data_IF_135490066831
#
_entry.id   IF_135490066831
#
_cell.length_a   1.000
_cell.length_b   1.000
_cell.length_c   1.000
_cell.angle_alpha   90.00
_cell.angle_beta   90.00
_cell.angle_gamma   90.00
#
_symmetry.space_group_name_H-M   'P 1'
#
loop_
_entity.id
_entity.type
_entity.pdbx_description
1 polymer ?
#
# COMPACT_ATOMS: atom_id res chain seq x y z
N UNK A 1 -23.68 -15.20 -5.00
CA UNK A 1 -23.20 -13.64 -5.68
C UNK A 1 -21.47 -13.55 -5.09
N UNK A 2 -20.73 -13.27 -3.97
CA UNK A 2 -19.33 -12.67 -3.61
C UNK A 2 -18.90 -13.39 -4.24
N UNK A 3 -18.74 -14.69 -3.77
CA UNK A 3 -17.80 -15.90 -4.30
C UNK A 3 -17.74 -15.69 -5.72
N UNK A 4 -18.92 -15.87 -6.44
CA UNK A 4 -18.92 -16.11 -7.88
C UNK A 4 -18.06 -14.43 -8.71
N UNK A 5 -18.57 -13.69 -7.73
CA UNK A 5 -17.60 -12.40 -8.28
C UNK A 5 -16.30 -12.49 -8.38
N UNK A 6 -16.09 -13.14 -6.94
CA UNK A 6 -14.06 -13.06 -6.90
C UNK A 6 -13.80 -14.02 -7.31
N UNK A 7 -14.56 -14.98 -8.12
CA UNK A 7 -13.75 -16.05 -9.24
C UNK A 7 -13.91 -15.49 -10.35
N UNK A 8 -14.72 -14.14 -10.66
CA UNK A 8 -14.41 -13.87 -12.29
C UNK A 8 -13.66 -12.69 -12.44
N UNK A 9 -13.35 -12.15 -10.58
CA UNK A 9 -12.17 -11.28 -10.74
C UNK A 9 -11.03 -11.93 -10.78
N UNK A 10 -10.51 -13.11 -10.21
CA UNK A 10 -9.16 -13.88 -10.08
C UNK A 10 -9.01 -14.40 -11.36
N UNK A 11 -10.22 -14.71 -12.28
CA UNK A 11 -10.05 -15.81 -13.22
C UNK A 11 -9.59 -14.46 -14.33
N UNK A 12 -10.01 -13.49 -14.30
CA UNK A 12 -9.84 -12.19 -15.64
C UNK A 12 -8.71 -12.14 -14.99
N UNK A 13 -8.55 -11.23 -14.18
CA UNK A 13 -6.95 -10.84 -13.98
C UNK A 13 -5.74 -11.68 -13.77
N UNK A 14 -6.19 -12.97 -13.63
CA UNK A 14 -4.76 -14.17 -13.90
C UNK A 14 -4.54 -13.93 -15.25
N UNK A 15 -5.29 -14.04 -16.24
CA UNK A 15 -5.03 -14.32 -17.67
C UNK A 15 -4.04 -12.68 -18.08
N UNK A 16 -3.90 -12.03 -17.46
CA UNK A 16 -2.97 -10.82 -17.57
C UNK A 16 -1.56 -10.21 -16.54
N UNK A 17 -1.85 -11.62 -15.02
CA UNK A 17 -0.68 -11.65 -14.89
C UNK A 17 -1.08 -10.23 -13.55
N UNK A 18 -2.35 -10.03 -13.22
CA UNK A 18 -2.51 -8.87 -12.27
C UNK A 18 -2.70 -9.32 -11.09
N UNK A 19 -2.38 -8.50 -10.24
CA UNK A 19 -2.35 -9.09 -8.53
C UNK A 19 -3.63 -8.21 -7.90
N UNK A 20 -4.81 -8.50 -7.66
CA UNK A 20 -5.69 -8.02 -7.57
C UNK A 20 -5.99 -7.83 -5.51
N UNK A 21 -5.93 -6.12 -5.28
CA UNK A 21 -5.86 -6.29 -3.69
C UNK A 21 -7.44 -5.52 -3.44
N UNK A 22 -7.86 -6.43 -2.17
CA UNK A 22 -8.83 -5.63 -1.57
C UNK A 22 -8.38 -4.53 -1.18
N UNK A 23 -9.36 -3.33 -0.96
CA UNK A 23 -9.22 -2.13 0.05
C UNK A 23 -9.99 -2.65 1.33
N UNK A 24 -9.57 -2.69 2.51
CA UNK A 24 -9.84 -3.03 3.90
C UNK A 24 -11.10 -1.98 4.36
N UNK A 25 -10.63 -0.52 4.08
CA UNK A 25 -11.40 0.26 4.18
C UNK A 25 -12.41 0.46 3.97
N UNK A 26 -12.92 -0.39 2.99
CA UNK A 26 -14.54 -0.30 2.37
C UNK A 26 -15.38 -1.44 3.24
N UNK A 27 -14.52 -2.39 3.88
CA UNK A 27 -15.18 -3.21 4.64
C UNK A 27 -14.85 -4.43 5.47
N UNK A 28 -13.92 -3.99 6.51
CA UNK A 28 -13.20 -4.64 7.45
C UNK A 28 -13.68 -5.83 8.59
N UNK A 29 -14.91 -6.11 7.88
CA UNK A 29 -15.65 -7.37 8.58
C UNK A 29 -14.60 -8.47 8.76
N UNK A 30 -14.78 -9.06 9.52
CA UNK A 30 -13.12 -10.83 9.31
C UNK A 30 -14.09 -11.78 8.94
N UNK A 31 -15.55 -11.92 8.57
CA UNK A 31 -15.86 -13.09 7.82
C UNK A 31 -15.76 -12.67 6.09
N UNK A 32 -16.25 -11.63 5.95
CA UNK A 32 -15.88 -11.25 4.45
C UNK A 32 -14.78 -11.42 4.37
N UNK A 33 -13.62 -10.78 4.64
CA UNK A 33 -11.91 -10.69 5.09
C UNK A 33 -11.41 -12.06 4.78
N UNK A 34 -12.03 -12.83 5.53
CA UNK A 34 -11.79 -14.47 5.35
C UNK A 34 -12.00 -14.77 3.70
N UNK A 35 -13.15 -14.71 3.37
CA UNK A 35 -13.81 -15.47 2.32
C UNK A 35 -12.98 -14.58 1.12
N UNK A 36 -12.58 -13.25 1.35
CA UNK A 36 -11.77 -12.71 0.28
C UNK A 36 -10.13 -13.21 0.09
N UNK A 37 -9.56 -13.48 1.30
CA UNK A 37 -8.38 -14.21 1.71
C UNK A 37 -8.24 -15.43 0.95
N UNK A 38 -9.55 -16.38 1.35
CA UNK A 38 -9.57 -17.36 0.78
C UNK A 38 -9.92 -17.46 -0.73
N UNK A 39 -10.00 -16.38 -1.48
CA UNK A 39 -10.31 -16.25 -3.32
C UNK A 39 -8.79 -15.70 -3.79
N UNK A 40 -7.76 -15.67 -2.75
CA UNK A 40 -6.62 -15.25 -3.23
C UNK A 40 -5.94 -14.27 -3.67
N UNK A 41 -7.16 -12.86 -3.39
CA UNK A 41 -6.81 -11.49 -2.99
C UNK A 41 -5.35 -11.18 -2.44
N UNK A 42 -5.01 -10.26 -2.90
CA UNK A 42 -4.08 -9.41 -1.73
C UNK A 42 -5.10 -8.48 -0.81
N UNK A 43 -4.42 -7.68 0.26
CA UNK A 43 -5.11 -6.52 0.88
C UNK A 43 -4.50 -5.18 0.94
N UNK A 44 -5.09 -4.29 0.38
CA UNK A 44 -4.69 -2.85 0.79
C UNK A 44 -5.32 -2.18 2.09
N UNK A 45 -4.12 -2.36 2.76
CA UNK A 45 -4.27 -1.27 4.09
C UNK A 45 -4.44 0.00 4.29
N UNK A 46 -4.94 0.66 4.87
CA UNK A 46 -4.57 1.91 5.54
C UNK A 46 -4.29 2.82 6.87
N UNK A 47 -4.44 1.24 7.44
CA UNK A 47 -3.75 1.59 8.79
C UNK A 47 -3.26 0.30 9.76
N UNK A 48 -2.14 0.58 10.55
CA UNK A 48 -1.48 -0.93 11.22
C UNK A 48 -2.92 -1.87 11.77
N UNK A 49 -4.20 -1.10 11.89
CA UNK A 49 -5.30 -2.43 13.02
C UNK A 49 -5.72 -2.88 11.22
N UNK A 50 -5.54 -2.16 10.34
CA UNK A 50 -6.36 -2.98 9.13
C UNK A 50 -4.87 -3.90 8.90
N UNK A 51 -3.67 -4.10 8.55
CA UNK A 51 -2.80 -4.88 8.57
C UNK A 51 -3.34 -6.02 9.32
N UNK A 52 -3.42 -5.62 10.96
CA UNK A 52 -3.49 -6.84 11.85
C UNK A 52 -4.92 -7.51 11.33
N UNK A 53 -5.93 -6.90 11.43
CA UNK A 53 -7.26 -7.54 10.34
C UNK A 53 -6.68 -8.67 9.16
N UNK A 54 -5.89 -7.79 8.33
CA UNK A 54 -5.35 -8.72 7.14
C UNK A 54 -4.74 -9.43 7.35
N UNK A 55 -3.85 -9.77 8.07
CA UNK A 55 -3.22 -10.85 8.81
C UNK A 55 -4.30 -12.28 9.51
N UNK A 56 -5.24 -11.34 10.35
CA UNK A 56 -5.92 -12.40 11.17
C UNK A 56 -7.20 -13.46 10.65
N UNK A 57 -7.20 -12.37 9.03
CA UNK A 57 -8.19 -12.98 8.18
C UNK A 57 -7.74 -13.94 7.49
N UNK A 58 -6.50 -14.13 7.27
CA UNK A 58 -5.89 -15.23 6.67
C UNK A 58 -5.02 -14.59 5.21
N UNK A 59 -5.17 -13.69 4.89
CA UNK A 59 -4.02 -12.73 3.56
C UNK A 59 -2.60 -13.18 4.36
N UNK A 60 -2.03 -13.72 2.89
CA UNK A 60 -0.78 -14.03 3.23
C UNK A 60 0.17 -12.40 3.35
N UNK A 61 1.07 -12.79 3.83
CA UNK A 61 1.22 -11.43 4.58
C UNK A 61 2.35 -10.67 2.91
N UNK A 62 2.55 -11.59 2.56
CA UNK A 62 3.43 -11.31 0.68
C UNK A 62 2.17 -10.59 -0.63
N UNK A 63 1.13 -10.57 0.39
CA UNK A 63 0.40 -10.07 -0.39
C UNK A 63 -0.50 -9.21 -0.31
N UNK A 64 0.04 -8.43 1.19
CA UNK A 64 -0.32 -7.47 2.18
C UNK A 64 0.33 -5.73 1.69
N UNK A 65 -0.18 -4.80 1.11
CA UNK A 65 0.25 -3.46 0.78
C UNK A 65 -0.36 -2.39 2.27
N UNK A 66 0.25 -1.87 2.40
CA UNK A 66 -0.04 -0.70 3.27
C UNK A 66 0.56 0.57 2.88
N UNK A 67 -0.24 1.47 2.38
CA UNK A 67 -0.33 2.86 2.06
C UNK A 67 -1.23 3.38 3.22
N UNK A 68 -1.55 4.60 2.60
CA UNK A 68 -1.56 6.12 3.78
C UNK A 68 -0.28 6.79 4.05
N UNK A 69 -1.04 8.22 4.25
CA UNK A 69 0.16 9.20 4.64
C UNK A 69 0.63 9.54 5.99
N UNK A 70 -0.12 8.88 7.30
CA UNK A 70 0.24 8.91 8.42
C UNK A 70 0.62 7.85 9.10
N UNK A 71 1.54 6.89 8.56
CA UNK A 71 2.02 5.78 9.43
C UNK A 71 3.24 6.00 10.22
N UNK A 72 2.83 5.76 11.51
CA UNK A 72 3.44 5.55 12.79
C UNK A 72 4.31 4.61 12.82
N UNK A 73 5.40 5.04 13.78
CA UNK A 73 6.42 3.98 13.89
C UNK A 73 6.02 2.84 14.07
N UNK A 74 5.13 2.55 14.95
CA UNK A 74 4.58 1.24 15.81
C UNK A 74 4.14 0.49 14.48
N UNK A 75 3.08 1.05 13.10
CA UNK A 75 2.77 0.43 12.46
C UNK A 75 3.91 0.19 11.55
N UNK A 76 4.43 1.02 10.79
CA UNK A 76 5.95 0.67 10.01
C UNK A 76 6.42 -0.46 10.47
N UNK A 77 6.68 -0.74 11.74
CA UNK A 77 7.37 -1.82 12.52
C UNK A 77 6.29 -2.99 12.75
N UNK A 78 5.31 -2.89 12.92
CA UNK A 78 3.98 -4.06 12.40
C UNK A 78 4.54 -4.93 11.03
N UNK A 79 4.28 -3.77 9.82
CA UNK A 79 4.73 -4.51 8.68
C UNK A 79 6.30 -4.64 8.38
N UNK A 80 7.22 -4.52 9.10
CA UNK A 80 8.18 -4.66 8.59
C UNK A 80 8.42 -6.59 9.49
N UNK A 81 7.83 -6.48 10.65
CA UNK A 81 7.57 -7.81 11.70
C UNK A 81 6.82 -8.74 10.91
N UNK A 82 6.04 -8.36 10.40
CA UNK A 82 4.86 -9.30 9.72
C UNK A 82 5.69 -9.75 7.92
N UNK A 83 6.89 -9.17 7.64
CA UNK A 83 7.20 -9.01 6.53
C UNK A 83 6.13 -8.90 5.40
N UNK A 84 5.68 -7.40 5.26
CA UNK A 84 3.81 -7.32 4.23
C UNK A 84 4.89 -7.25 2.92
N UNK A 85 3.93 -7.01 1.56
CA UNK A 85 4.57 -7.15 0.54
C UNK A 85 5.16 -5.91 0.09
N UNK A 86 4.70 -4.81 0.49
CA UNK A 86 5.24 -3.24 0.43
C UNK A 86 4.54 -2.53 1.14
N UNK A 87 5.47 -1.17 1.59
CA UNK A 87 4.53 0.10 1.96
C UNK A 87 4.96 0.99 0.58
N UNK A 88 3.55 1.46 0.37
CA UNK A 88 3.26 2.59 -0.70
C UNK A 88 3.56 3.80 0.24
N UNK A 89 4.77 4.46 -0.60
CA UNK A 89 4.95 5.69 0.44
C UNK A 89 4.98 6.97 -0.41
N UNK A 90 4.46 7.84 0.95
CA UNK A 90 3.73 9.24 0.19
C UNK A 90 4.61 10.24 0.41
N UNK A 91 5.99 10.19 1.24
CA UNK A 91 7.05 11.40 1.42
C UNK A 91 7.99 10.83 1.56
N UNK A 92 9.36 11.73 0.95
CA UNK A 92 10.39 11.82 1.31
C UNK A 92 10.56 11.44 2.69
N UNK A 93 10.16 12.12 3.81
CA UNK A 93 10.44 12.17 5.07
C UNK A 93 9.77 10.48 5.92
N UNK A 94 8.82 10.12 5.00
CA UNK A 94 7.99 8.71 5.65
C UNK A 94 9.22 7.64 5.25
N UNK A 95 9.79 8.01 3.78
CA UNK A 95 10.96 6.81 3.24
C UNK A 95 11.91 6.55 4.25
N UNK A 96 12.35 8.04 4.78
CA UNK A 96 13.55 7.95 5.82
C UNK A 96 13.65 7.74 7.20
N UNK A 97 12.14 7.57 7.51
CA UNK A 97 11.19 6.72 8.66
C UNK A 97 11.16 5.45 8.45
N UNK A 98 10.75 4.86 7.63
CA UNK A 98 10.95 3.43 7.42
C UNK A 98 12.64 2.89 7.30
N UNK A 99 13.04 3.58 6.52
CA UNK A 99 14.69 2.87 6.12
C UNK A 99 15.41 3.18 7.28
N UNK A 100 15.31 3.96 8.63
CA UNK A 100 15.85 3.96 9.76
C UNK A 100 14.94 3.03 10.56
N UNK A 101 13.98 2.41 10.39
CA UNK A 101 13.30 1.47 11.20
C UNK A 101 13.48 0.05 10.66
N UNK A 102 13.34 0.04 9.66
CA UNK A 102 13.87 -0.95 9.00
C UNK A 102 15.47 -1.63 9.51
N UNK A 103 16.39 -0.55 9.13
CA UNK A 103 17.85 -0.71 9.23
C UNK A 103 17.92 -1.06 11.34
N UNK A 104 17.39 -0.64 11.94
CA UNK A 104 17.44 -0.85 13.62
C UNK A 104 16.90 -2.29 14.01
N UNK A 105 16.41 -2.80 12.82
CA UNK A 105 15.55 -4.16 12.87
C UNK A 105 16.63 -4.64 11.79
N UNK A 106 18.01 -5.36 11.67
CA UNK A 106 18.42 -5.25 9.96
C UNK A 106 17.61 -6.13 8.78
N UNK A 107 16.84 -5.55 8.69
CA UNK A 107 15.66 -6.35 7.76
C UNK A 107 15.47 -5.14 6.46
N UNK A 108 15.45 -5.52 4.99
CA UNK A 108 15.17 -4.70 4.28
C UNK A 108 13.52 -4.65 3.93
N UNK A 109 13.20 -3.22 3.79
CA UNK A 109 11.99 -2.84 3.56
C UNK A 109 11.53 -2.57 2.23
N UNK A 110 10.41 -3.59 1.66
CA UNK A 110 10.20 -3.05 0.20
C UNK A 110 8.88 -2.24 0.11
N UNK A 111 9.25 -1.42 -0.76
CA UNK A 111 8.27 -0.08 -0.96
C UNK A 111 8.17 0.35 -2.28
N UNK A 112 6.78 0.92 -2.47
CA UNK A 112 6.56 1.32 -3.34
C UNK A 112 6.02 2.81 -3.54
N UNK A 113 7.00 3.79 -4.76
CA UNK A 113 6.90 4.93 -4.31
C UNK A 113 5.20 5.57 -4.86
N UNK A 114 4.53 6.53 -4.08
CA UNK A 114 3.91 7.28 -5.44
C UNK A 114 4.35 8.20 -5.31
N UNK A 115 3.92 8.04 -6.97
CA UNK A 115 4.26 9.68 -7.77
C UNK A 115 3.33 10.42 -7.82
N UNK A 116 3.43 11.88 -7.56
CA UNK A 116 2.11 12.70 -7.99
C UNK A 116 3.11 13.50 -9.86
N UNK A 117 2.26 13.21 -10.67
CA UNK A 117 2.81 13.34 -12.16
C UNK A 117 2.26 14.93 -12.14
N UNK A 118 1.64 15.94 -11.13
CA UNK A 118 1.53 17.07 -11.55
C UNK A 118 0.45 17.66 -13.05
N UNK A 119 -0.08 16.15 -13.03
CA UNK A 119 -1.33 16.56 -14.23
C UNK A 119 -2.46 17.57 -13.96
N UNK A 120 -2.74 18.57 -14.39
CA UNK A 120 -3.58 18.99 -14.19
C UNK A 120 -4.90 18.44 -15.09
N UNK A 121 -5.66 17.30 -14.59
CA UNK A 121 -6.57 16.54 -15.03
C UNK A 121 -8.09 17.52 -16.01
N UNK A 122 -7.97 19.05 -15.93
CA UNK A 122 -8.81 19.89 -16.53
C UNK A 122 -10.64 19.32 -16.26
N UNK A 123 -10.35 18.83 -15.27
CA UNK A 123 -12.22 17.90 -14.39
C UNK A 123 -12.89 19.35 -13.80
N UNK A 124 -14.19 19.38 -13.54
CA UNK A 124 -15.20 20.46 -13.44
C UNK A 124 -14.36 21.10 -11.92
N UNK A 125 -14.62 22.53 -11.88
CA UNK A 125 -14.06 23.51 -10.99
C UNK A 125 -14.53 22.78 -9.58
N UNK A 126 -15.85 21.78 -9.40
CA UNK A 126 -16.44 21.66 -7.99
C UNK A 126 -15.65 20.10 -7.95
N UNK A 127 -14.76 19.72 -8.65
CA UNK A 127 -14.46 18.24 -8.12
C UNK A 127 -12.88 18.41 -8.44
N UNK A 128 -12.22 19.52 -8.66
CA UNK A 128 -10.76 19.63 -8.35
C UNK A 128 -10.21 19.60 -6.90
N UNK A 129 -10.16 18.76 -6.43
CA UNK A 129 -9.45 17.90 -5.34
C UNK A 129 -8.38 18.55 -5.30
N UNK A 130 -7.14 19.00 -6.03
CA UNK A 130 -6.42 19.26 -6.87
C UNK A 130 -5.76 20.65 -6.84
N UNK A 131 -5.28 21.37 -5.72
CA UNK A 131 -4.62 22.41 -6.12
C UNK A 131 -3.21 22.13 -5.63
N UNK A 132 -2.04 22.54 -6.53
CA UNK A 132 -0.97 21.95 -6.10
C UNK A 132 -0.84 21.38 -4.64
N UNK A 133 -1.07 22.35 -3.93
CA UNK A 133 -0.38 22.17 -2.34
C UNK A 133 -1.55 20.66 -1.77
N UNK A 134 -2.52 20.34 -2.36
CA UNK A 134 -3.16 18.97 -1.69
C UNK A 134 -3.12 17.79 -2.44
N UNK A 135 -2.07 17.52 -3.22
CA UNK A 135 -1.99 16.04 -3.80
C UNK A 135 -0.92 15.30 -2.83
N UNK A 136 -1.43 14.22 -2.41
CA UNK A 136 -0.91 13.08 -1.79
C UNK A 136 0.12 12.63 -3.05
N UNK A 137 1.49 12.15 -2.58
CA UNK A 137 2.66 11.77 -3.16
C UNK A 137 3.92 12.77 -3.69
N UNK A 138 4.50 11.88 -3.81
CA UNK A 138 5.86 12.59 -3.89
C UNK A 138 6.18 13.22 -5.51
N UNK A 139 6.47 14.49 -5.27
CA UNK A 139 6.49 15.42 -6.55
C UNK A 139 8.04 15.03 -7.69
N UNK A 140 7.52 14.92 -8.50
CA UNK A 140 8.70 14.49 -9.80
C UNK A 140 9.93 14.86 -9.80
N UNK A 141 10.47 16.29 -9.30
CA UNK A 141 11.36 17.22 -9.02
C UNK A 141 12.03 16.36 -7.78
N UNK A 142 11.46 15.71 -6.92
CA UNK A 142 12.43 15.04 -6.05
C UNK A 142 12.63 13.74 -5.55
N UNK A 143 12.15 13.06 -6.92
CA UNK A 143 12.54 11.71 -7.02
C UNK A 143 13.97 11.26 -7.38
N UNK A 144 15.01 12.01 -7.78
CA UNK A 144 15.92 11.83 -7.67
C UNK A 144 16.77 11.77 -6.20
N UNK A 145 15.98 12.70 -5.12
CA UNK A 145 16.61 12.58 -3.52
C UNK A 145 16.12 10.98 -3.36
N UNK A 146 14.83 10.96 -3.88
CA UNK A 146 14.24 9.79 -3.43
C UNK A 146 14.36 8.25 -3.29
N UNK A 147 14.81 7.93 -4.53
CA UNK A 147 15.77 6.99 -5.30
C UNK A 147 17.33 6.65 -4.63
N UNK A 148 17.91 8.10 -4.05
CA UNK A 148 19.30 8.04 -3.43
C UNK A 148 18.65 7.44 -2.07
N UNK A 149 17.71 7.46 -1.33
CA UNK A 149 17.52 7.17 -0.19
C UNK A 149 16.81 5.22 -0.30
N UNK A 150 16.09 5.07 -1.23
CA UNK A 150 15.24 3.93 -1.84
C UNK A 150 16.91 2.58 -1.89
N UNK A 151 18.19 3.02 -1.93
CA UNK A 151 18.75 2.08 -2.53
C UNK A 151 19.66 1.75 -1.17
N UNK A 152 19.22 2.39 0.21
CA UNK A 152 19.97 1.43 1.34
C UNK A 152 19.53 0.37 2.13
N UNK A 153 18.68 0.40 2.84
CA UNK A 153 17.97 -0.92 3.48
C UNK A 153 16.30 -0.38 2.79
N UNK A 154 16.24 -0.40 1.86
CA UNK A 154 14.74 -0.86 0.98
C UNK A 154 14.73 -1.51 0.16
N UNK A 155 14.19 -1.79 -0.37
CA UNK A 155 13.92 -2.27 -1.92
C UNK A 155 12.59 -1.77 -2.61
N UNK A 156 13.11 -0.83 -3.93
CA UNK A 156 11.89 -0.91 -5.04
C UNK A 156 11.30 -1.81 -5.62
#
# INVERSE_FOLDING_TARGET
MLKETLQVVTTESGKYGYHVHYAIKANANPRLLSIIASAGLGADCVSGGEVRAAIAAGFPADKVVFAGVGKADWEINLGLDEDIFCFNVESLAELRVINELAAAKAKVARVALRINPEVDAHTHAKITTGLKENKFGINLSLLNGVLAVSYTHLTL
#
